data_IF_963123063955
#
_entry.id   IF_963123063955
#
_cell.length_a   1.000
_cell.length_b   1.000
_cell.length_c   1.000
_cell.angle_alpha   90.00
_cell.angle_beta   90.00
_cell.angle_gamma   90.00
#
_symmetry.space_group_name_H-M   'P 1'
#
loop_
_entity.id
_entity.type
_entity.pdbx_description
1 polymer ?
#
# COMPACT_ATOMS: atom_id res chain seq x y z
N UNK A 1 20.78 0.22 -8.92
CA UNK A 1 20.89 0.89 -7.40
C UNK A 1 21.94 1.85 -7.02
N UNK A 2 21.80 2.56 -6.31
CA UNK A 2 22.92 4.48 -6.35
C UNK A 2 22.40 3.42 -4.57
N UNK A 3 23.62 2.92 -3.80
CA UNK A 3 23.51 2.66 -2.50
C UNK A 3 23.98 4.48 -1.78
N UNK A 4 24.38 5.22 -2.07
CA UNK A 4 24.53 6.22 -1.12
C UNK A 4 22.78 6.98 -1.07
N UNK A 5 22.24 7.12 -2.33
CA UNK A 5 20.55 7.31 -2.41
C UNK A 5 19.37 6.52 -1.32
N UNK A 6 20.42 5.05 -1.67
CA UNK A 6 18.99 4.15 -0.47
C UNK A 6 19.15 4.99 1.34
N UNK A 7 20.47 5.12 1.13
CA UNK A 7 20.78 4.77 2.75
C UNK A 7 20.50 6.80 2.97
N UNK A 8 20.21 7.68 2.65
CA UNK A 8 19.83 8.94 2.73
C UNK A 8 18.26 8.84 2.56
N UNK A 9 17.51 8.15 1.99
CA UNK A 9 15.99 8.09 1.42
C UNK A 9 15.51 7.04 2.75
N UNK A 10 16.36 5.99 3.34
CA UNK A 10 16.57 5.54 4.59
C UNK A 10 16.42 6.07 5.84
N UNK A 11 17.18 7.27 5.87
CA UNK A 11 17.63 7.93 6.69
C UNK A 11 16.20 9.49 6.92
N UNK A 12 15.59 9.53 5.65
CA UNK A 12 14.48 10.76 5.43
C UNK A 12 13.23 9.70 6.35
N UNK A 13 13.35 9.12 5.70
CA UNK A 13 11.58 7.84 6.11
C UNK A 13 12.19 7.63 7.43
N UNK A 14 12.64 7.39 7.93
CA UNK A 14 13.20 7.56 9.94
C UNK A 14 13.47 8.20 10.15
N UNK A 15 13.57 9.66 9.62
CA UNK A 15 13.18 10.95 10.45
C UNK A 15 11.94 11.21 10.48
N UNK A 16 10.95 10.60 9.24
CA UNK A 16 9.48 10.76 9.08
C UNK A 16 8.99 9.45 10.02
N UNK A 17 9.91 9.10 11.03
CA UNK A 17 9.08 7.99 12.20
C UNK A 17 7.97 6.96 11.26
N UNK A 18 8.34 6.63 9.82
CA UNK A 18 8.00 6.02 9.13
C UNK A 18 8.40 4.27 10.04
N UNK A 19 7.54 3.01 10.06
CA UNK A 19 7.78 1.63 10.34
C UNK A 19 9.11 1.22 9.62
N UNK A 20 9.68 0.17 9.96
CA UNK A 20 10.38 -0.77 9.47
C UNK A 20 10.68 -1.46 7.97
N UNK A 21 9.05 -1.77 8.27
CA UNK A 21 8.49 -2.64 7.10
C UNK A 21 8.30 -2.03 5.74
N UNK A 22 7.68 -0.80 5.69
CA UNK A 22 7.74 0.31 4.79
C UNK A 22 9.26 0.47 4.41
N UNK A 23 10.04 0.62 5.15
CA UNK A 23 11.14 1.13 4.43
C UNK A 23 11.87 -0.28 4.03
N UNK A 24 11.64 -1.17 4.49
CA UNK A 24 12.05 -2.60 3.51
C UNK A 24 11.35 -2.81 2.28
N UNK A 25 10.08 -2.17 2.30
CA UNK A 25 9.34 -2.48 1.14
C UNK A 25 9.80 -1.34 0.10
N UNK A 26 10.37 -0.14 0.47
CA UNK A 26 11.25 1.36 -0.69
C UNK A 26 11.94 0.64 -0.76
N UNK A 27 13.59 -0.53 -0.09
CA UNK A 27 14.38 -0.63 -0.75
C UNK A 27 14.34 -1.59 -1.73
N UNK A 28 13.30 -2.68 -1.54
CA UNK A 28 13.23 -4.20 -2.28
C UNK A 28 12.47 -3.42 -3.27
N UNK A 29 11.82 -2.10 -3.75
CA UNK A 29 11.07 -1.61 -5.13
C UNK A 29 12.74 -0.69 -5.31
N UNK A 30 13.56 -0.15 -4.88
CA UNK A 30 14.69 -0.21 -5.55
C UNK A 30 15.36 -0.48 -6.27
N UNK A 31 15.50 -1.72 -5.46
CA UNK A 31 16.27 -3.29 -5.44
C UNK A 31 16.21 -3.56 -7.10
N UNK A 32 15.09 -3.85 -7.19
CA UNK A 32 14.14 -4.11 -8.44
C UNK A 32 14.48 -2.96 -10.01
N UNK A 33 14.93 -1.90 -9.16
CA UNK A 33 15.54 -0.87 -10.37
C UNK A 33 14.12 -0.65 -10.94
N UNK A 34 13.50 0.36 -10.31
CA UNK A 34 11.42 0.39 -10.74
C UNK A 34 11.60 2.05 -11.12
N UNK A 35 11.74 2.42 -12.32
CA UNK A 35 11.51 4.04 -12.43
C UNK A 35 10.91 4.81 -11.91
N UNK A 36 9.53 4.18 -11.17
CA UNK A 36 8.42 4.86 -9.93
C UNK A 36 7.89 3.66 -9.67
N UNK A 37 7.58 3.85 -8.03
CA UNK A 37 6.60 2.86 -7.13
C UNK A 37 5.71 3.64 -6.15
N UNK A 38 4.84 3.35 -5.47
CA UNK A 38 4.15 3.76 -4.56
C UNK A 38 4.55 2.80 -2.88
N UNK A 39 4.54 3.27 -1.96
CA UNK A 39 4.52 2.52 -0.72
C UNK A 39 2.69 3.64 -0.33
N UNK A 40 2.20 2.15 0.56
CA UNK A 40 0.57 2.79 1.38
C UNK A 40 0.96 2.32 2.68
N UNK A 41 1.01 3.38 3.54
CA UNK A 41 0.91 3.13 4.84
C UNK A 41 0.00 3.91 5.68
N UNK A 42 -0.67 3.19 6.95
CA UNK A 42 -1.52 4.19 7.29
C UNK A 42 -1.21 4.72 8.36
N UNK A 43 -1.30 5.79 8.92
CA UNK A 43 -0.98 6.72 9.68
C UNK A 43 -1.59 7.16 10.40
N UNK A 44 -1.04 7.03 12.27
CA UNK A 44 -1.97 7.40 13.27
C UNK A 44 -3.36 8.52 13.47
N UNK A 45 -4.37 8.72 13.13
CA UNK A 45 -4.96 9.45 13.64
C UNK A 45 -5.98 9.23 14.60
N UNK A 46 -6.39 10.62 15.31
CA UNK A 46 -6.65 10.90 16.57
C UNK A 46 -8.48 10.55 16.55
N UNK A 47 -9.18 10.84 15.40
CA UNK A 47 -10.32 10.10 14.82
C UNK A 47 -10.35 9.75 13.24
N UNK A 48 -10.84 8.53 13.08
CA UNK A 48 -10.82 7.92 11.79
C UNK A 48 -9.63 7.54 11.56
N UNK A 49 -9.54 6.79 9.78
CA UNK A 49 -8.25 6.56 9.63
C UNK A 49 -7.52 7.11 8.61
N UNK A 50 -6.54 7.61 8.42
CA UNK A 50 -5.62 8.45 7.31
C UNK A 50 -4.66 7.98 6.92
N UNK A 51 -5.05 7.14 5.32
CA UNK A 51 -3.86 6.43 4.82
C UNK A 51 -2.79 7.48 3.71
N UNK A 52 -1.65 6.99 4.14
CA UNK A 52 -0.79 7.60 3.09
C UNK A 52 -0.10 7.61 1.88
N UNK A 53 -0.10 7.63 0.84
CA UNK A 53 0.38 7.35 -0.61
C UNK A 53 1.51 7.55 -1.01
N UNK A 54 2.62 7.68 -0.63
CA UNK A 54 3.61 7.90 -0.83
C UNK A 54 4.39 7.73 -2.34
N UNK A 55 4.75 8.50 -2.86
CA UNK A 55 4.82 8.18 -4.58
C UNK A 55 6.67 8.32 -4.61
N UNK A 56 7.53 7.33 -4.95
CA UNK A 56 8.59 7.31 -5.21
C UNK A 56 9.04 7.61 -7.10
N UNK A 57 9.91 7.96 -7.23
CA UNK A 57 10.28 8.19 -8.38
C UNK A 57 12.07 8.10 -8.67
N UNK A 58 12.64 7.48 -10.26
CA UNK A 58 13.81 7.64 -10.27
C UNK A 58 14.43 8.72 -11.71
N UNK A 59 15.20 9.78 -11.13
CA UNK A 59 15.45 10.57 -11.81
C UNK A 59 15.90 9.86 -12.96
N UNK A 60 15.49 10.28 -14.71
CA UNK A 60 15.96 10.11 -15.71
C UNK A 60 17.23 10.26 -16.18
N UNK A 61 17.93 11.21 -15.29
CA UNK A 61 19.48 11.64 -15.50
C UNK A 61 20.85 10.61 -14.91
N UNK A 62 20.28 9.74 -13.76
CA UNK A 62 20.85 9.12 -12.87
C UNK A 62 20.33 7.93 -12.09
N UNK A 63 20.87 7.23 -11.40
CA UNK A 63 20.18 6.56 -10.66
C UNK A 63 19.76 6.59 -8.94
N UNK A 64 19.47 7.73 -9.14
CA UNK A 64 19.21 8.90 -7.78
C UNK A 64 17.25 8.12 -8.03
N UNK A 65 16.77 7.85 -6.54
CA UNK A 65 15.20 8.00 -6.55
C UNK A 65 15.44 8.92 -5.50
N UNK A 66 13.99 9.92 -5.46
CA UNK A 66 13.74 10.77 -4.67
C UNK A 66 11.71 10.40 -4.69
N UNK A 67 11.62 11.05 -3.62
CA UNK A 67 10.12 11.25 -2.73
C UNK A 67 9.50 12.44 -3.05
N UNK A 68 8.62 12.15 -4.27
CA UNK A 68 7.94 13.19 -5.25
C UNK A 68 6.84 13.64 -4.66
N UNK A 69 5.89 12.88 -4.28
CA UNK A 69 4.71 13.50 -4.00
C UNK A 69 4.07 12.06 -2.69
N UNK A 70 3.44 12.66 -2.32
CA UNK A 70 2.22 12.29 -1.27
C UNK A 70 0.80 12.65 -1.03
N UNK A 71 0.08 11.30 -1.09
CA UNK A 71 -1.47 11.36 -1.34
C UNK A 71 -1.95 11.35 -0.01
N UNK A 72 -2.58 11.76 0.70
CA UNK A 72 -3.02 11.48 2.17
C UNK A 72 -4.59 11.44 2.27
N UNK A 73 -5.52 10.62 2.36
CA UNK A 73 -6.35 10.19 2.39
C UNK A 73 -7.28 10.02 3.36
N UNK A 74 -8.35 10.83 4.12
CA UNK A 74 -8.89 10.84 5.24
C UNK A 74 -10.35 10.43 5.54
N UNK A 75 -10.18 9.15 6.19
CA UNK A 75 -11.75 9.07 6.51
C UNK A 75 -12.50 8.65 8.03
N UNK A 76 -13.03 9.49 8.16
CA UNK A 76 -13.64 10.15 9.23
C UNK A 76 -14.82 8.58 10.17
N UNK A 77 -15.18 7.82 9.32
CA UNK A 77 -15.98 6.77 9.37
C UNK A 77 -15.17 5.45 9.24
N UNK A 78 -14.04 5.20 8.91
CA UNK A 78 -13.07 3.82 8.69
C UNK A 78 -12.82 3.67 10.15
N UNK A 79 -13.07 2.17 10.51
CA UNK A 79 -12.31 2.00 11.72
C UNK A 79 -10.56 1.72 11.03
N UNK A 80 -9.86 1.68 11.28
CA UNK A 80 -8.39 1.20 10.94
C UNK A 80 -8.12 -0.41 10.79
N UNK A 81 -7.71 -0.67 9.97
CA UNK A 81 -8.10 -2.45 9.93
C UNK A 81 -7.19 -2.51 11.22
N UNK A 82 -7.18 -3.59 12.16
CA UNK A 82 -6.74 -4.95 12.98
C UNK A 82 -5.24 -4.59 12.49
N UNK A 83 -4.15 -4.79 13.12
CA UNK A 83 -3.25 -5.55 12.74
C UNK A 83 -3.54 -7.25 12.57
N UNK A 84 -3.08 -6.92 11.21
CA UNK A 84 -3.17 -8.78 10.69
C UNK A 84 -4.57 -8.60 9.32
N UNK A 85 -5.69 -7.74 9.65
CA UNK A 85 -6.73 -7.56 8.83
C UNK A 85 -6.15 -6.85 7.41
N UNK A 86 -6.76 -7.91 6.79
CA UNK A 86 -6.68 -7.74 5.23
C UNK A 86 -8.03 -7.16 4.57
N UNK A 87 -8.22 -6.34 3.21
CA UNK A 87 -9.22 -6.07 2.24
C UNK A 87 -9.53 -7.43 1.74
N UNK A 88 -10.69 -8.34 1.65
CA UNK A 88 -10.83 -9.39 1.19
C UNK A 88 -12.59 -9.07 -0.04
N UNK A 89 -11.90 -9.96 -0.84
CA UNK A 89 -12.95 -10.00 -2.21
C UNK A 89 -13.52 -11.43 -2.03
N UNK A 90 -14.37 -11.64 -1.43
CA UNK A 90 -15.09 -12.85 -2.02
C UNK A 90 -16.40 -13.05 -2.83
N UNK A 91 -15.84 -13.66 -3.88
CA UNK A 91 -16.71 -14.08 -5.30
C UNK A 91 -17.10 -15.78 -5.95
N UNK A 92 -18.16 -15.50 -6.43
CA UNK A 92 -18.15 -17.31 -6.29
C UNK A 92 -17.50 -17.55 -7.32
N UNK A 93 -16.77 -18.68 -7.07
CA UNK A 93 -16.13 -19.40 -7.91
C UNK A 93 -16.35 -20.86 -8.76
N UNK A 94 -15.82 -21.50 -9.65
CA UNK A 94 -16.60 -22.57 -9.91
C UNK A 94 -16.85 -23.66 -8.96
N UNK A 95 -17.50 -24.50 -9.29
CA UNK A 95 -18.25 -25.30 -8.32
C UNK A 95 -19.56 -24.93 -7.12
N UNK A 96 -19.37 -23.72 -7.04
CA UNK A 96 -20.19 -23.67 -5.73
C UNK A 96 -19.84 -23.11 -4.66
N UNK A 97 -18.03 -23.13 -4.93
CA UNK A 97 -17.14 -22.74 -3.62
C UNK A 97 -16.95 -21.24 -4.09
N UNK A 98 -16.78 -20.70 -2.92
CA UNK A 98 -16.75 -19.02 -2.96
C UNK A 98 -14.76 -19.17 -3.05
N UNK A 99 -14.60 -18.01 -3.72
CA UNK A 99 -12.87 -17.74 -3.82
C UNK A 99 -12.55 -16.57 -3.30
N UNK A 100 -12.19 -16.67 -2.27
CA UNK A 100 -11.35 -15.21 -1.95
C UNK A 100 -10.47 -14.63 -2.39
N UNK A 101 -10.19 -13.33 -2.22
CA UNK A 101 -8.77 -13.19 -2.54
C UNK A 101 -8.72 -11.98 -1.41
N UNK A 102 -7.35 -11.55 -1.05
CA UNK A 102 -6.64 -10.19 -0.19
C UNK A 102 -6.33 -9.87 -0.85
N UNK A 103 -6.30 -8.32 -0.14
CA UNK A 103 -5.68 -7.31 -0.50
C UNK A 103 -4.90 -6.32 0.36
N UNK A 104 -4.26 -5.38 0.19
CA UNK A 104 -3.30 -5.00 0.81
C UNK A 104 -4.01 -3.24 1.06
N UNK A 105 -4.78 -2.88 0.21
CA UNK A 105 -5.22 -1.78 -0.37
C UNK A 105 -6.51 -1.78 -0.18
N UNK A 106 -7.65 -0.81 0.12
CA UNK A 106 -9.19 -0.62 -0.03
C UNK A 106 -9.14 -0.30 -1.31
N UNK A 107 -8.28 0.35 -1.98
CA UNK A 107 -8.82 0.76 -3.51
C UNK A 107 -8.95 -0.18 -4.46
N UNK A 108 -7.53 -1.15 -4.46
CA UNK A 108 -7.51 -2.41 -5.40
C UNK A 108 -8.74 -3.07 -4.87
N UNK A 109 -9.01 -3.37 -3.69
CA UNK A 109 -10.15 -4.48 -3.50
C UNK A 109 -11.42 -3.56 -3.71
N UNK A 110 -11.57 -2.39 -4.00
CA UNK A 110 -13.13 -1.70 -4.87
C UNK A 110 -13.20 -2.04 -6.35
N UNK A 111 -11.86 -1.85 -6.84
CA UNK A 111 -11.25 -1.98 -8.29
C UNK A 111 -11.68 -3.21 -8.51
N UNK A 112 -11.24 -4.49 -8.20
CA UNK A 112 -11.45 -5.50 -8.35
C UNK A 112 -12.88 -6.25 -7.72
N UNK A 113 -13.63 -5.74 -6.95
CA UNK A 113 -15.10 -5.99 -6.63
C UNK A 113 -15.75 -5.67 -7.73
N UNK A 114 -15.49 -4.43 -8.19
CA UNK A 114 -16.25 -3.74 -9.05
C UNK A 114 -15.81 -4.21 -10.50
N UNK A 115 -14.78 -4.74 -10.99
CA UNK A 115 -14.72 -5.71 -11.97
C UNK A 115 -15.32 -7.37 -11.81
N UNK A 116 -15.91 -7.60 -11.20
CA UNK A 116 -17.03 -8.73 -10.48
C UNK A 116 -18.31 -9.06 -11.55
N UNK A 117 -18.27 -9.88 -12.09
CA UNK A 117 -20.07 -9.87 -12.98
C UNK A 117 -20.90 -10.60 -11.71
N UNK A 118 -20.62 -11.35 -10.36
CA UNK A 118 -21.20 -11.83 -10.04
C UNK A 118 -21.37 -11.38 -8.49
N UNK A 119 -22.84 -12.08 -7.76
CA UNK A 119 -22.96 -11.89 -6.65
C UNK A 119 -21.29 -11.95 -5.60
N UNK A 120 -20.43 -10.71 -5.51
CA UNK A 120 -19.15 -10.87 -4.46
C UNK A 120 -19.62 -10.09 -3.19
N UNK A 121 -18.31 -9.93 -2.45
CA UNK A 121 -18.76 -9.08 -1.54
C UNK A 121 -17.48 -8.63 -0.61
N UNK A 122 -17.59 -7.92 -0.57
CA UNK A 122 -16.08 -6.64 0.36
C UNK A 122 -16.16 -7.33 1.72
N UNK A 123 -15.00 -7.81 2.41
CA UNK A 123 -15.19 -7.89 3.73
C UNK A 123 -13.89 -7.46 4.00
N UNK A 124 -13.94 -7.57 5.44
CA UNK A 124 -12.52 -7.23 5.73
C UNK A 124 -12.42 -8.53 7.27
N UNK A 125 -11.25 -9.10 7.12
CA UNK A 125 -10.84 -10.58 8.16
C UNK A 125 -9.58 -11.01 8.26
N UNK A 126 -9.21 -11.58 9.18
CA UNK A 126 -8.00 -12.09 9.05
C UNK A 126 -8.06 -13.22 7.79
N UNK A 127 -6.88 -13.59 6.98
CA UNK A 127 -6.50 -14.81 6.32
C UNK A 127 -6.62 -15.76 6.75
#
# INVERSE_FOLDING_TARGET
MNKNNLENLKAEMKGLKFDKELIAEMEKNMEKDLPAFQLKTTLPSDKGQMDATLHFKQSGQSDYYFFNKFELAYSAKAKPLENEQKYMVISPGEQGKNMMRSFQSPVDAIEFFKSQKGASELALGKP
#
